data_IF_242126181542
#
_entry.id   IF_242126181542
#
_cell.length_a   1.000
_cell.length_b   1.000
_cell.length_c   1.000
_cell.angle_alpha   90.00
_cell.angle_beta   90.00
_cell.angle_gamma   90.00
#
_symmetry.space_group_name_H-M   'P 1'
#
loop_
_entity.id
_entity.type
_entity.pdbx_description
1 polymer ?
#
# COMPACT_ATOMS: atom_id res chain seq x y z
N UNK A 1 29.78 32.14 51.03
CA UNK A 1 28.26 32.44 51.50
C UNK A 1 28.46 30.81 51.52
N UNK A 2 28.14 29.92 51.88
CA UNK A 2 27.29 28.53 51.77
C UNK A 2 25.83 28.63 52.06
N UNK A 3 25.16 28.69 51.41
CA UNK A 3 23.39 28.26 51.75
C UNK A 3 23.16 26.83 51.57
N UNK A 4 23.15 25.97 52.85
CA UNK A 4 21.73 24.95 52.96
C UNK A 4 21.24 24.40 52.01
N UNK A 5 21.23 22.88 52.00
CA UNK A 5 20.29 22.51 51.09
C UNK A 5 20.08 21.22 52.03
N UNK A 6 19.47 21.49 52.73
CA UNK A 6 18.78 20.52 53.33
C UNK A 6 17.31 20.63 53.27
N UNK A 7 17.10 19.90 51.96
CA UNK A 7 15.52 19.21 51.48
C UNK A 7 14.92 18.26 52.70
N UNK A 8 14.18 18.47 53.36
CA UNK A 8 13.88 17.11 54.32
C UNK A 8 13.63 15.64 54.04
N UNK A 9 13.82 15.03 54.23
CA UNK A 9 13.41 13.39 53.72
C UNK A 9 12.06 13.45 54.01
N UNK A 10 10.96 13.64 54.74
CA UNK A 10 9.85 13.94 55.11
C UNK A 10 9.04 14.31 53.74
N UNK A 11 9.06 15.09 53.17
CA UNK A 11 8.36 16.23 52.14
C UNK A 11 8.35 15.29 50.64
N UNK A 12 9.79 14.19 50.69
CA UNK A 12 9.78 13.16 49.44
C UNK A 12 8.84 12.27 50.35
N UNK A 13 8.83 12.03 51.20
CA UNK A 13 7.75 10.58 51.55
C UNK A 13 6.55 11.17 51.60
N UNK A 14 6.13 11.65 52.00
CA UNK A 14 4.51 12.10 51.57
C UNK A 14 4.00 12.51 49.97
N UNK A 15 5.23 12.85 48.91
CA UNK A 15 4.85 13.50 47.72
C UNK A 15 4.80 11.64 46.94
N UNK A 16 5.76 10.73 47.61
CA UNK A 16 5.16 9.32 47.24
C UNK A 16 4.13 8.61 47.63
N UNK A 17 3.26 9.04 48.60
CA UNK A 17 2.30 8.48 48.93
C UNK A 17 1.08 9.01 48.26
N UNK A 18 1.40 10.32 48.12
CA UNK A 18 0.27 11.02 47.41
C UNK A 18 -0.07 10.48 45.78
N UNK A 19 1.29 10.22 45.21
CA UNK A 19 1.28 9.92 44.20
C UNK A 19 0.71 8.13 43.47
N UNK A 20 1.20 6.95 45.44
CA UNK A 20 0.62 6.41 44.94
C UNK A 20 -0.89 6.14 45.49
N UNK A 21 -1.45 7.01 46.21
CA UNK A 21 -2.85 7.06 45.98
C UNK A 21 -3.93 7.44 44.72
N UNK A 22 -2.98 8.46 43.82
CA UNK A 22 -3.35 8.49 43.03
C UNK A 22 -3.03 7.62 41.60
N UNK A 23 -2.10 7.05 41.33
CA UNK A 23 -2.23 5.87 40.66
C UNK A 23 -2.96 4.45 40.69
N UNK A 24 -3.56 4.66 42.22
CA UNK A 24 -4.38 3.61 42.23
C UNK A 24 -5.93 4.16 42.26
N UNK A 25 -6.30 5.09 42.68
CA UNK A 25 -7.64 5.52 42.06
C UNK A 25 -7.40 5.65 40.74
N UNK A 26 -6.96 5.91 39.71
CA UNK A 26 -7.08 5.62 38.24
C UNK A 26 -7.18 4.42 38.00
N UNK A 27 -6.31 3.36 38.70
CA UNK A 27 -6.54 2.02 38.16
C UNK A 27 -7.80 1.53 38.67
N UNK A 28 -8.33 2.14 39.81
CA UNK A 28 -10.05 2.00 40.21
C UNK A 28 -10.91 2.52 39.11
N UNK A 29 -10.88 3.69 38.39
CA UNK A 29 -11.45 4.26 37.35
C UNK A 29 -11.69 3.72 36.10
N UNK A 30 -10.43 3.28 35.61
CA UNK A 30 -10.10 2.65 34.51
C UNK A 30 -10.60 0.73 34.30
N UNK A 31 -10.83 0.51 35.51
CA UNK A 31 -11.50 -1.23 35.95
C UNK A 31 -13.16 -1.14 35.87
N UNK A 32 -13.50 0.05 36.21
CA UNK A 32 -14.79 0.44 36.63
C UNK A 32 -15.23 0.95 34.81
N UNK A 33 -14.82 1.81 34.42
CA UNK A 33 -14.77 1.88 32.80
C UNK A 33 -14.44 0.43 31.84
N UNK A 34 -13.82 -0.02 32.48
CA UNK A 34 -13.69 -1.50 31.60
C UNK A 34 -15.22 -2.44 31.91
N UNK A 35 -15.73 -2.43 32.96
CA UNK A 35 -16.75 -3.21 33.34
C UNK A 35 -17.69 -2.84 32.93
N UNK A 36 -17.74 -1.73 32.90
CA UNK A 36 -19.54 -0.82 31.67
C UNK A 36 -19.25 -1.00 30.35
N UNK A 37 -18.09 -1.13 30.04
CA UNK A 37 -17.77 -1.36 28.37
C UNK A 37 -18.16 -2.73 28.26
N UNK A 38 -17.60 -3.82 28.65
CA UNK A 38 -17.88 -5.11 29.21
C UNK A 38 -19.53 -5.76 28.59
N UNK A 39 -20.32 -4.51 29.84
CA UNK A 39 -21.39 -4.98 30.42
C UNK A 39 -22.24 -4.44 29.11
N UNK A 40 -21.92 -3.50 28.60
CA UNK A 40 -22.85 -3.14 27.13
C UNK A 40 -22.16 -3.78 26.04
N UNK A 41 -21.02 -4.52 25.65
CA UNK A 41 -20.71 -5.67 24.88
C UNK A 41 -21.36 -6.75 25.02
N UNK A 42 -22.01 -7.31 26.24
CA UNK A 42 -22.91 -8.07 26.30
C UNK A 42 -24.14 -7.97 26.06
N UNK A 43 -24.66 -6.85 26.80
CA UNK A 43 -26.11 -6.76 26.48
C UNK A 43 -26.25 -6.36 24.88
N UNK A 44 -25.19 -5.84 24.15
CA UNK A 44 -25.31 -5.81 22.56
C UNK A 44 -25.50 -7.13 21.80
N UNK A 45 -24.45 -8.24 22.44
CA UNK A 45 -24.38 -9.13 22.16
C UNK A 45 -26.11 -10.30 21.94
N UNK A 46 -26.51 -9.77 23.01
CA UNK A 46 -27.95 -10.23 23.50
C UNK A 46 -28.99 -10.09 22.18
N UNK A 47 -29.01 -8.56 21.97
CA UNK A 47 -29.49 -7.60 20.75
C UNK A 47 -29.48 -8.31 19.65
N UNK A 48 -27.87 -9.04 19.23
CA UNK A 48 -27.85 -9.58 17.57
C UNK A 48 -27.21 -10.92 18.06
N UNK A 49 -27.81 -12.03 18.16
CA UNK A 49 -27.59 -13.57 18.20
C UNK A 49 -26.70 -13.71 16.58
N UNK A 50 -25.04 -14.02 16.74
CA UNK A 50 -24.87 -14.42 15.39
C UNK A 50 -24.96 -15.61 14.99
N UNK A 51 -26.09 -16.34 15.58
CA UNK A 51 -26.36 -17.63 14.53
C UNK A 51 -27.62 -17.59 15.31
N UNK A 52 -28.61 -18.14 14.40
CA UNK A 52 -30.22 -18.46 14.60
C UNK A 52 -30.27 -20.08 14.77
N UNK A 53 -30.58 -20.46 16.06
CA UNK A 53 -30.55 -22.11 16.22
C UNK A 53 -31.15 -22.31 15.49
N UNK A 54 -31.70 -22.26 14.59
CA UNK A 54 -33.14 -23.19 14.02
C UNK A 54 -32.74 -24.19 12.93
N UNK A 55 -33.15 -25.50 13.34
CA UNK A 55 -32.62 -26.45 13.02
C UNK A 55 -33.25 -26.14 11.21
N UNK A 56 -32.23 -27.09 10.32
CA UNK A 56 -32.31 -27.47 8.95
C UNK A 56 -33.40 -27.93 8.89
N UNK A 57 -34.29 -27.31 7.80
CA UNK A 57 -35.13 -28.24 7.27
C UNK A 57 -35.19 -28.33 5.85
N UNK A 58 -34.66 -29.54 5.45
CA UNK A 58 -34.60 -29.84 3.81
C UNK A 58 -35.80 -29.22 2.88
N UNK A 59 -35.58 -28.81 1.99
CA UNK A 59 -36.69 -28.44 0.88
C UNK A 59 -35.66 -27.83 -0.50
N UNK A 60 -35.32 -29.07 -1.18
CA UNK A 60 -36.21 -30.01 -2.21
C UNK A 60 -36.80 -28.75 -3.35
N UNK A 61 -36.28 -28.46 -4.59
CA UNK A 61 -36.83 -28.32 -5.63
C UNK A 61 -38.11 -28.60 -6.03
N UNK A 62 -39.60 -28.40 -5.60
CA UNK A 62 -40.23 -28.55 -6.98
C UNK A 62 -41.12 -27.32 -7.51
N UNK A 63 -41.14 -26.99 -8.35
CA UNK A 63 -42.13 -25.90 -9.39
C UNK A 63 -43.49 -25.71 -8.28
N UNK A 64 -43.93 -24.67 -9.07
CA UNK A 64 -45.33 -23.90 -8.65
C UNK A 64 -46.75 -24.72 -8.95
N UNK A 65 -47.41 -25.56 -8.03
CA UNK A 65 -48.72 -25.42 -8.17
C UNK A 65 -49.40 -24.65 -7.46
N UNK A 66 -51.15 -24.60 -8.44
CA UNK A 66 -51.37 -23.29 -7.27
C UNK A 66 -52.64 -23.95 -6.31
N UNK A 67 -52.02 -23.77 -5.32
CA UNK A 67 -53.64 -24.32 -4.31
C UNK A 67 -53.43 -22.78 -3.32
N UNK A 68 -54.68 -21.74 -3.25
CA UNK A 68 -55.03 -20.81 -2.48
C UNK A 68 -55.85 -21.70 -1.78
N UNK A 69 -55.13 -22.01 -0.29
CA UNK A 69 -56.05 -22.18 0.97
C UNK A 69 -55.70 -21.07 1.70
N UNK A 70 -56.77 -20.37 1.97
CA UNK A 70 -56.85 -18.73 2.57
C UNK A 70 -57.59 -19.19 3.89
N UNK A 71 -56.54 -19.47 5.07
CA UNK A 71 -56.59 -19.54 6.46
C UNK A 71 -56.61 -17.91 7.03
N UNK A 72 -56.99 -17.27 7.51
CA UNK A 72 -57.61 -16.21 8.40
C UNK A 72 -57.56 -16.52 9.44
N UNK A 73 -56.24 -17.24 10.11
CA UNK A 73 -55.68 -17.47 11.67
C UNK A 73 -55.26 -15.42 11.21
N UNK A 74 -56.89 -15.03 11.96
CA UNK A 74 -56.47 -13.64 12.57
C UNK A 74 -55.50 -13.04 13.75
N UNK A 75 -54.27 -13.37 13.35
CA UNK A 75 -53.23 -13.45 14.41
C UNK A 75 -53.40 -12.23 14.47
N UNK A 76 -53.73 -11.46 16.07
CA UNK A 76 -53.73 -9.99 16.14
C UNK A 76 -52.04 -9.84 16.36
N UNK A 77 -51.06 -9.30 15.44
CA UNK A 77 -49.96 -8.83 16.10
C UNK A 77 -50.04 -7.45 16.95
N UNK A 78 -49.52 -7.85 17.61
CA UNK A 78 -49.27 -6.53 19.00
C UNK A 78 -49.10 -5.64 18.31
N UNK A 79 -49.87 -4.46 18.41
CA UNK A 79 -49.37 -3.06 18.33
C UNK A 79 -48.35 -2.58 18.15
N UNK A 80 -47.68 -2.71 19.54
CA UNK A 80 -46.12 -2.70 19.59
C UNK A 80 -45.25 -3.18 18.26
N UNK A 81 -45.61 -4.32 18.09
CA UNK A 81 -44.55 -5.43 16.98
C UNK A 81 -44.64 -4.49 15.50
N UNK A 82 -45.78 -4.70 15.37
CA UNK A 82 -46.52 -3.60 14.02
C UNK A 82 -45.62 -2.16 13.75
N UNK A 83 -45.54 -1.41 14.94
CA UNK A 83 -44.65 -0.64 14.46
C UNK A 83 -43.30 -0.10 14.95
N UNK A 84 -42.80 -1.39 15.07
CA UNK A 84 -41.54 -1.85 15.28
C UNK A 84 -40.84 -2.04 14.28
N UNK A 85 -41.97 -2.85 13.60
CA UNK A 85 -41.66 -3.36 12.04
C UNK A 85 -41.06 -2.14 10.63
N UNK A 86 -42.85 -1.66 11.00
CA UNK A 86 -42.98 0.35 10.57
C UNK A 86 -41.19 0.89 10.49
N UNK A 87 -41.25 1.48 11.70
CA UNK A 87 -39.83 1.73 11.99
C UNK A 87 -38.52 1.19 11.56
N UNK A 88 -38.64 -0.10 11.70
CA UNK A 88 -37.33 -0.95 11.11
C UNK A 88 -37.19 -0.64 9.37
N UNK A 89 -38.82 -1.12 9.32
CA UNK A 89 -38.58 -1.07 7.38
C UNK A 89 -38.36 0.66 7.06
N UNK A 90 -38.42 1.34 7.62
CA UNK A 90 -38.63 2.57 7.43
C UNK A 90 -37.14 3.24 7.69
N UNK A 91 -36.35 2.64 8.07
CA UNK A 91 -35.03 3.03 8.44
C UNK A 91 -34.26 2.19 7.50
N UNK A 92 -34.66 1.31 7.05
CA UNK A 92 -34.14 -0.17 6.07
C UNK A 92 -34.22 0.66 4.42
N UNK A 93 -35.03 1.26 4.30
CA UNK A 93 -35.83 1.97 3.28
C UNK A 93 -34.57 3.31 3.21
N UNK A 94 -34.24 4.00 4.04
CA UNK A 94 -33.52 5.22 4.31
C UNK A 94 -31.75 4.93 4.03
N UNK A 95 -31.58 3.31 4.52
CA UNK A 95 -30.43 2.86 4.31
C UNK A 95 -30.19 2.63 2.66
N UNK A 96 -31.10 1.71 2.37
CA UNK A 96 -31.06 1.44 0.76
C UNK A 96 -30.99 2.97 -0.11
N UNK A 97 -32.23 3.80 0.26
CA UNK A 97 -31.56 5.29 -0.37
C UNK A 97 -30.24 5.47 -0.38
N UNK A 98 -30.05 6.00 0.68
CA UNK A 98 -28.57 6.47 1.21
C UNK A 98 -27.18 5.37 0.23
N UNK A 99 -27.23 4.21 0.07
CA UNK A 99 -26.36 3.02 -0.47
C UNK A 99 -26.56 3.36 -1.95
N UNK A 100 -27.76 3.46 -2.05
CA UNK A 100 -28.02 4.05 -3.91
C UNK A 100 -27.42 5.10 -4.19
N UNK A 101 -27.56 6.07 -3.53
CA UNK A 101 -26.69 7.67 -3.67
C UNK A 101 -25.12 7.41 -3.69
N UNK A 102 -24.96 7.14 -3.07
CA UNK A 102 -23.64 6.59 -2.92
C UNK A 102 -23.05 5.65 -3.70
N UNK A 103 -23.24 4.61 -4.24
CA UNK A 103 -22.90 3.50 -5.66
C UNK A 103 -23.33 4.63 -6.78
N UNK A 104 -24.11 5.96 -7.13
CA UNK A 104 -24.52 6.74 -7.80
C UNK A 104 -23.35 7.50 -7.88
N UNK A 105 -23.09 8.13 -7.05
CA UNK A 105 -21.45 8.96 -6.47
C UNK A 105 -19.94 8.39 -7.29
N UNK A 106 -20.39 6.95 -6.59
CA UNK A 106 -19.01 6.64 -6.90
C UNK A 106 -18.77 5.69 -7.97
N UNK A 107 -20.16 5.49 -9.26
CA UNK A 107 -19.89 5.74 -10.70
C UNK A 107 -19.25 6.57 -11.25
N UNK A 108 -20.36 7.84 -11.10
CA UNK A 108 -19.98 9.15 -11.41
C UNK A 108 -18.44 9.70 -11.32
N UNK A 109 -17.78 9.57 -9.96
CA UNK A 109 -16.22 9.77 -9.85
C UNK A 109 -15.35 8.67 -10.41
N UNK A 110 -15.97 7.23 -10.74
CA UNK A 110 -14.99 6.91 -11.70
C UNK A 110 -15.38 6.81 -13.20
N UNK A 111 -16.42 7.06 -13.68
CA UNK A 111 -15.96 8.32 -15.32
C UNK A 111 -15.62 9.64 -15.28
N UNK A 112 -15.33 10.39 -14.45
CA UNK A 112 -14.57 11.53 -14.16
C UNK A 112 -13.34 11.09 -14.27
N UNK A 113 -13.01 10.30 -13.44
CA UNK A 113 -11.51 9.75 -13.39
C UNK A 113 -10.89 9.41 -14.43
N UNK A 114 -12.00 8.43 -15.36
CA UNK A 114 -11.67 7.55 -17.20
C UNK A 114 -11.31 8.72 -17.60
N UNK A 115 -13.05 9.55 -17.73
CA UNK A 115 -12.36 10.73 -18.70
C UNK A 115 -10.73 11.93 -18.57
N UNK A 116 -10.63 12.14 -17.16
CA UNK A 116 -9.52 13.12 -17.22
C UNK A 116 -8.30 11.69 -17.52
N UNK A 117 -8.59 10.86 -17.25
CA UNK A 117 -7.04 9.85 -17.44
C UNK A 117 -6.75 9.72 -19.16
N UNK A 118 -8.32 9.76 -19.78
CA UNK A 118 -8.15 10.00 -21.29
C UNK A 118 -7.68 11.43 -21.71
N UNK A 119 -8.15 11.97 -21.02
CA UNK A 119 -6.87 13.52 -21.57
C UNK A 119 -6.03 13.37 -21.48
N UNK A 120 -5.39 13.18 -20.23
CA UNK A 120 -4.08 13.26 -19.99
C UNK A 120 -2.66 11.90 -20.98
N UNK A 121 -3.83 11.19 -21.12
CA UNK A 121 -3.52 10.27 -22.09
C UNK A 121 -3.21 10.64 -23.42
N UNK A 122 -4.03 11.17 -24.00
CA UNK A 122 -4.12 12.48 -25.32
C UNK A 122 -2.98 13.27 -25.15
N UNK A 123 -3.02 14.11 -24.24
CA UNK A 123 -1.71 14.75 -23.78
C UNK A 123 -0.26 14.38 -24.06
N UNK A 124 -0.01 13.10 -23.49
CA UNK A 124 1.20 12.44 -23.60
C UNK A 124 1.29 12.20 -24.69
N UNK A 125 0.92 11.32 -26.06
CA UNK A 125 0.65 10.84 -27.41
C UNK A 125 1.41 12.32 -27.99
N UNK A 126 0.62 13.48 -27.70
CA UNK A 126 0.69 14.56 -28.19
C UNK A 126 2.29 14.89 -28.08
N UNK A 127 2.68 15.20 -27.13
CA UNK A 127 3.56 15.26 -26.45
C UNK A 127 4.90 14.56 -27.24
N UNK A 128 4.40 13.30 -27.28
CA UNK A 128 5.59 12.01 -28.08
C UNK A 128 5.54 12.36 -29.42
N UNK A 129 4.98 12.23 -29.88
CA UNK A 129 4.43 13.29 -31.51
C UNK A 129 5.35 14.07 -31.72
N UNK A 130 5.18 15.16 -30.76
CA UNK A 130 6.10 16.42 -31.44
C UNK A 130 7.92 16.29 -30.94
N UNK A 131 8.06 15.50 -29.89
CA UNK A 131 8.87 15.06 -29.75
C UNK A 131 9.80 14.33 -30.90
N UNK A 132 9.03 13.18 -31.48
CA UNK A 132 9.58 12.39 -32.68
C UNK A 132 9.97 13.05 -33.35
N UNK A 133 8.68 14.47 -33.97
CA UNK A 133 8.84 15.32 -35.17
C UNK A 133 10.35 15.97 -34.73
N UNK A 134 10.33 16.48 -33.82
CA UNK A 134 11.96 17.42 -33.62
C UNK A 134 13.34 16.20 -33.64
N UNK A 135 13.19 14.84 -33.02
CA UNK A 135 14.40 14.25 -33.42
C UNK A 135 14.62 13.96 -35.08
N UNK A 136 13.48 13.60 -35.81
CA UNK A 136 13.26 13.51 -37.10
C UNK A 136 13.59 14.67 -37.80
N UNK A 137 13.61 16.06 -37.36
CA UNK A 137 13.99 17.25 -38.05
C UNK A 137 15.63 17.47 -37.07
N UNK A 138 15.87 16.99 -35.80
CA UNK A 138 17.74 16.81 -36.14
C UNK A 138 18.28 16.36 -36.62
N UNK A 139 17.80 15.04 -37.58
CA UNK A 139 18.26 14.19 -37.63
C UNK A 139 18.95 14.26 -39.22
N UNK A 140 17.38 14.43 -40.00
CA UNK A 140 17.45 15.72 -41.39
C UNK A 140 18.60 16.60 -41.49
N UNK A 141 18.14 17.63 -40.57
CA UNK A 141 19.41 18.52 -40.90
C UNK A 141 20.91 18.16 -39.99
N UNK A 142 21.33 16.86 -39.72
CA UNK A 142 22.38 16.32 -39.60
C UNK A 142 22.97 16.04 -40.44
N UNK A 143 22.05 15.03 -41.32
CA UNK A 143 22.08 14.51 -42.48
C UNK A 143 22.65 15.51 -43.58
N UNK A 144 21.84 16.38 -43.87
CA UNK A 144 22.40 17.65 -44.78
C UNK A 144 23.39 18.33 -44.26
N UNK A 145 24.14 18.53 -43.49
CA UNK A 145 25.18 19.50 -42.86
C UNK A 145 26.29 18.22 -43.22
N UNK A 146 26.24 17.22 -42.91
CA UNK A 146 27.67 15.93 -43.22
C UNK A 146 27.14 15.96 -44.24
N UNK A 147 26.01 15.70 -45.52
CA UNK A 147 26.25 15.65 -47.36
C UNK A 147 26.76 17.26 -47.39
N UNK A 148 26.32 18.32 -47.09
CA UNK A 148 27.05 19.49 -47.65
C UNK A 148 28.86 19.64 -47.09
N UNK A 149 29.23 19.00 -46.18
CA UNK A 149 31.00 18.87 -45.68
C UNK A 149 31.38 17.83 -46.84
N UNK A 150 30.72 16.81 -47.90
CA UNK A 150 31.43 15.88 -48.54
C UNK A 150 31.80 16.33 -50.08
N UNK A 151 30.91 17.03 -50.45
CA UNK A 151 30.91 18.03 -51.47
C UNK A 151 32.00 19.49 -51.51
N UNK A 152 32.01 19.94 -50.40
CA UNK A 152 32.73 21.10 -50.22
C UNK A 152 34.11 20.61 -50.09
N UNK A 153 34.90 19.76 -49.69
CA UNK A 153 36.10 19.09 -50.18
C UNK A 153 36.81 18.68 -51.26
N UNK A 154 35.95 18.98 -52.14
CA UNK A 154 36.88 18.54 -53.75
C UNK A 154 37.14 19.70 -54.20
N UNK A 155 37.98 20.35 -53.84
CA UNK A 155 39.05 21.15 -54.35
C UNK A 155 40.49 21.03 -53.37
N UNK A 156 41.93 20.82 -53.96
CA UNK A 156 43.15 20.49 -53.49
C UNK A 156 43.44 19.67 -53.07
N UNK A 157 44.29 18.89 -54.16
CA UNK A 157 45.50 18.31 -54.00
C UNK A 157 46.49 19.37 -53.60
N UNK A 158 47.91 19.05 -53.18
CA UNK A 158 48.82 18.14 -53.97
C UNK A 158 49.73 17.11 -52.41
N UNK A 159 49.63 16.25 -53.04
CA UNK A 159 51.17 14.94 -53.02
C UNK A 159 52.56 15.71 -51.88
N UNK A 160 52.38 14.41 -50.84
CA UNK A 160 53.23 14.13 -50.46
C UNK A 160 53.93 12.67 -50.20
N UNK A 161 54.65 12.46 -50.05
CA UNK A 161 54.63 10.34 -50.11
C UNK A 161 54.50 9.68 -48.70
N UNK A 162 54.61 8.08 -49.06
CA UNK A 162 54.43 7.59 -48.20
C UNK A 162 55.28 6.49 -47.40
N UNK A 163 55.53 6.56 -45.50
CA UNK A 163 55.97 5.58 -45.26
C UNK A 163 55.14 4.77 -44.17
N UNK A 164 55.42 3.35 -44.85
CA UNK A 164 55.48 2.25 -44.64
C UNK A 164 54.56 1.90 -42.71
N UNK A 165 54.30 0.84 -42.69
CA UNK A 165 53.27 0.11 -41.49
C UNK A 165 53.91 -0.69 -40.71
N UNK A 166 53.02 -1.53 -39.53
CA UNK A 166 52.28 -2.07 -39.71
C UNK A 166 50.81 -2.15 -38.70
N UNK A 167 50.11 -2.69 -39.23
CA UNK A 167 49.47 -4.13 -39.37
C UNK A 167 49.03 -4.86 -38.20
N UNK A 168 48.14 -5.82 -37.83
CA UNK A 168 47.64 -6.77 -37.54
C UNK A 168 46.44 -5.98 -35.94
N UNK A 169 45.26 -6.07 -36.37
CA UNK A 169 43.65 -6.56 -35.60
C UNK A 169 43.64 -7.06 -33.97
N UNK A 170 42.26 -6.60 -34.19
CA UNK A 170 41.28 -7.87 -33.03
C UNK A 170 41.41 -7.38 -31.54
N UNK A 171 40.34 -7.72 -30.85
CA UNK A 171 39.04 -7.28 -30.76
C UNK A 171 39.04 -7.80 -29.31
N UNK A 172 37.86 -7.01 -28.61
CA UNK A 172 37.23 -7.21 -27.72
C UNK A 172 37.84 -6.63 -26.32
N UNK A 173 37.12 -5.92 -25.33
CA UNK A 173 36.27 -5.89 -24.76
C UNK A 173 35.87 -4.15 -23.93
N UNK A 174 34.41 -4.10 -24.47
CA UNK A 174 33.99 -2.94 -24.32
C UNK A 174 33.47 -2.88 -22.64
N UNK A 175 34.37 -2.19 -21.55
CA UNK A 175 33.66 -1.34 -20.62
C UNK A 175 32.25 -0.90 -21.56
N UNK A 176 30.70 -1.06 -21.17
CA UNK A 176 30.17 -0.27 -20.82
C UNK A 176 29.73 0.55 -19.89
N UNK A 177 30.53 1.97 -19.56
CA UNK A 177 29.91 3.30 -19.35
C UNK A 177 28.71 3.63 -19.09
N UNK A 178 28.33 3.14 -18.38
CA UNK A 178 26.65 3.12 -17.71
C UNK A 178 26.43 4.63 -17.96
N UNK A 179 25.21 5.35 -18.81
CA UNK A 179 24.89 6.69 -18.33
C UNK A 179 24.20 6.93 -17.18
N UNK A 180 24.60 7.75 -17.07
CA UNK A 180 24.55 8.60 -15.44
C UNK A 180 23.04 8.63 -15.36
N UNK A 181 22.61 7.95 -14.18
CA UNK A 181 21.16 7.90 -13.99
C UNK A 181 19.75 8.98 -13.99
N UNK A 182 19.04 8.17 -14.96
CA UNK A 182 17.82 8.74 -14.61
C UNK A 182 17.14 7.95 -13.62
N UNK A 183 15.75 8.05 -12.90
CA UNK A 183 15.19 7.79 -12.42
C UNK A 183 15.48 5.85 -12.92
N UNK A 184 15.59 5.02 -11.95
CA UNK A 184 15.60 3.77 -12.37
C UNK A 184 14.38 3.07 -12.51
N UNK A 185 13.63 2.96 -13.69
CA UNK A 185 12.38 2.80 -14.11
C UNK A 185 12.18 1.13 -13.72
N UNK A 186 11.70 0.49 -12.91
CA UNK A 186 11.55 -0.67 -12.22
C UNK A 186 11.05 -1.67 -13.29
N UNK A 187 12.27 -2.56 -13.70
CA UNK A 187 11.39 -3.91 -14.45
C UNK A 187 9.97 -3.91 -14.63
N UNK A 188 9.40 -4.43 -15.47
CA UNK A 188 8.12 -5.11 -15.21
C UNK A 188 8.09 -6.50 -16.15
N UNK A 189 8.11 -7.56 -15.64
CA UNK A 189 7.97 -8.72 -16.69
C UNK A 189 6.80 -9.84 -16.20
N UNK A 190 5.80 -10.38 -17.17
CA UNK A 190 5.08 -10.98 -16.60
C UNK A 190 4.07 -10.58 -15.49
N UNK A 191 4.09 -9.20 -15.84
CA UNK A 191 2.68 -8.85 -14.18
C UNK A 191 3.45 -8.98 -12.57
N UNK A 192 5.21 -8.70 -12.99
CA UNK A 192 5.98 -8.76 -12.16
C UNK A 192 6.59 -7.44 -12.18
N UNK A 193 7.27 -6.47 -10.90
CA UNK A 193 7.62 -5.92 -10.77
C UNK A 193 9.43 -6.41 -10.27
N UNK A 194 10.40 -6.10 -10.64
CA UNK A 194 11.57 -6.17 -9.84
C UNK A 194 12.31 -5.01 -9.11
N UNK A 195 12.40 -5.18 -7.97
CA UNK A 195 12.56 -4.59 -7.04
C UNK A 195 14.29 -4.39 -6.67
N UNK A 196 15.03 -5.26 -7.17
CA UNK A 196 16.02 -5.79 -6.84
C UNK A 196 17.11 -6.93 -6.29
N UNK A 197 18.00 -7.37 -6.23
CA UNK A 197 18.49 -8.72 -6.07
C UNK A 197 17.53 -9.88 -6.56
N UNK A 198 17.05 -10.23 -7.64
CA UNK A 198 16.43 -11.30 -7.97
C UNK A 198 14.51 -10.82 -7.20
N UNK A 199 14.27 -10.41 -6.35
CA UNK A 199 13.20 -10.28 -6.06
C UNK A 199 12.05 -9.64 -6.93
N UNK A 200 11.22 -10.57 -7.21
CA UNK A 200 10.12 -10.25 -8.08
C UNK A 200 8.66 -9.94 -7.50
N UNK A 201 7.99 -9.03 -6.95
CA UNK A 201 6.66 -8.63 -6.57
C UNK A 201 5.63 -8.86 -7.58
N UNK A 202 4.35 -8.96 -7.42
CA UNK A 202 3.17 -9.28 -8.11
C UNK A 202 2.84 -7.56 -8.32
N UNK A 203 2.86 -7.16 -9.56
CA UNK A 203 2.42 -5.55 -9.64
C UNK A 203 1.25 -5.07 -8.74
N UNK A 204 0.16 -5.92 -8.76
CA UNK A 204 -1.13 -5.19 -7.54
C UNK A 204 -0.54 -5.34 -6.21
N UNK A 205 0.27 -5.50 -5.99
CA UNK A 205 0.67 -5.97 -4.67
C UNK A 205 1.59 -4.64 -4.22
N UNK A 206 2.66 -4.77 -5.15
CA UNK A 206 3.40 -3.25 -5.42
C UNK A 206 2.90 -2.30 -5.50
N UNK A 207 2.02 -1.86 -6.38
CA UNK A 207 1.20 -0.60 -6.48
C UNK A 207 0.17 -0.28 -5.37
N UNK A 208 -0.24 -1.62 -4.36
CA UNK A 208 -0.44 -1.19 -3.27
C UNK A 208 0.05 -0.79 -1.98
N UNK A 209 1.31 -1.20 -2.46
CA UNK A 209 2.60 -0.74 -1.13
C UNK A 209 2.43 0.76 -1.57
N UNK A 210 2.96 1.15 -2.99
CA UNK A 210 3.57 2.70 -3.30
C UNK A 210 2.23 3.35 -2.89
N UNK A 211 1.23 3.16 -3.16
CA UNK A 211 0.43 3.92 -2.74
C UNK A 211 0.15 4.70 -1.59
N UNK A 212 0.93 3.64 -0.34
CA UNK A 212 0.93 3.98 0.65
C UNK A 212 2.04 4.85 1.29
N UNK A 213 0.93 6.06 1.80
CA UNK A 213 1.51 7.32 2.03
C UNK A 213 2.16 7.61 3.66
N UNK A 214 2.38 6.70 4.57
CA UNK A 214 2.56 6.24 5.43
C UNK A 214 4.48 5.28 5.47
N UNK A 215 5.30 5.98 5.90
CA UNK A 215 6.47 5.36 5.69
C UNK A 215 6.56 4.03 6.49
N UNK A 216 6.22 3.86 7.98
CA UNK A 216 6.71 2.64 8.69
C UNK A 216 5.26 1.45 8.19
N UNK A 217 3.93 1.89 7.38
CA UNK A 217 3.01 1.34 6.80
C UNK A 217 3.71 0.41 5.66
N UNK A 218 4.19 1.26 4.35
CA UNK A 218 5.31 1.15 3.35
C UNK A 218 6.40 -0.25 3.88
N UNK A 219 6.81 0.18 4.38
CA UNK A 219 8.13 -0.88 5.25
C UNK A 219 7.61 -1.87 5.34
N UNK A 220 6.53 -1.69 6.63
CA UNK A 220 5.57 -3.31 6.98
C UNK A 220 4.95 -3.97 5.58
N UNK A 221 4.48 -3.16 4.96
CA UNK A 221 3.91 -4.34 3.60
C UNK A 221 4.95 -4.77 2.79
N UNK A 222 5.83 -3.61 2.69
CA UNK A 222 6.95 -4.18 1.69
C UNK A 222 7.82 -5.41 2.73
N UNK A 223 7.64 -5.70 3.47
CA UNK A 223 8.71 -6.66 4.36
C UNK A 223 7.87 -7.90 4.10
N UNK A 224 6.83 -7.80 4.72
CA UNK A 224 5.76 -8.88 4.20
C UNK A 224 5.88 -9.12 2.78
N UNK A 225 6.09 -8.44 1.73
CA UNK A 225 5.70 -9.04 0.23
C UNK A 225 7.36 -9.61 0.08
N UNK A 226 7.88 -9.26 0.49
CA UNK A 226 9.80 -9.76 0.06
C UNK A 226 9.94 -11.05 1.21
N UNK A 227 9.15 -11.23 2.61
CA UNK A 227 9.39 -12.61 3.37
C UNK A 227 8.11 -12.92 3.57
N UNK A 228 7.28 -12.86 3.54
CA UNK A 228 6.15 -13.54 3.93
C UNK A 228 6.03 -13.64 5.65
N UNK A 229 4.50 -13.64 6.25
CA UNK A 229 3.95 -13.42 7.39
C UNK A 229 4.92 -14.59 7.94
N UNK A 230 4.90 -15.84 7.99
CA UNK A 230 5.60 -16.94 8.37
C UNK A 230 7.33 -17.12 8.32
N UNK A 231 8.30 -16.19 7.49
CA UNK A 231 9.89 -15.99 7.51
C UNK A 231 10.05 -14.71 8.54
N UNK A 232 9.08 -13.93 8.67
CA UNK A 232 9.12 -12.71 9.65
C UNK A 232 8.68 -12.86 11.21
N UNK A 233 8.11 -14.13 11.23
CA UNK A 233 7.58 -14.86 12.68
C UNK A 233 8.92 -15.39 13.07
N UNK A 234 9.69 -15.95 12.24
CA UNK A 234 10.38 -16.98 12.58
C UNK A 234 12.12 -16.22 12.85
N UNK A 235 12.05 -15.23 12.41
CA UNK A 235 13.40 -14.62 12.12
C UNK A 235 13.38 -12.93 12.94
N UNK A 236 14.79 -12.81 12.85
CA UNK A 236 14.83 -11.23 13.24
C UNK A 236 15.67 -10.24 12.67
N UNK A 237 15.55 -8.91 12.33
CA UNK A 237 15.76 -8.01 11.81
C UNK A 237 17.91 -7.79 11.81
N UNK A 238 18.49 -8.35 13.29
CA UNK A 238 19.88 -8.48 13.80
C UNK A 238 19.90 -9.89 13.77
N UNK A 239 19.41 -10.70 14.35
CA UNK A 239 20.36 -12.04 14.80
C UNK A 239 20.22 -11.69 16.39
N UNK A 240 19.93 -10.49 17.23
CA UNK A 240 20.19 -10.71 18.22
C UNK A 240 19.24 -11.11 19.52
N UNK A 241 19.30 -11.27 20.52
CA UNK A 241 18.58 -11.51 21.47
C UNK A 241 18.19 -10.27 22.24
N UNK A 242 17.09 -9.94 22.64
CA UNK A 242 16.58 -9.03 23.61
C UNK A 242 16.93 -9.16 24.94
N UNK A 243 17.88 -8.16 25.60
CA UNK A 243 18.37 -8.07 26.97
C UNK A 243 17.38 -8.58 28.08
N UNK A 244 17.38 -9.72 28.09
CA UNK A 244 16.50 -10.18 29.50
C UNK A 244 15.38 -11.25 28.98
N UNK A 245 15.39 -11.74 28.39
CA UNK A 245 14.25 -12.69 27.69
C UNK A 245 15.31 -14.45 27.51
N UNK A 246 14.86 -15.34 27.81
CA UNK A 246 15.96 -16.30 27.67
C UNK A 246 15.12 -17.68 26.67
N UNK A 247 14.57 -16.74 25.65
CA UNK A 247 14.41 -17.23 24.38
C UNK A 247 15.17 -17.03 23.29
N UNK A 248 15.43 -18.51 22.43
CA UNK A 248 16.94 -18.69 21.65
C UNK A 248 16.17 -17.78 20.71
N UNK A 249 17.81 -16.54 20.09
CA UNK A 249 18.20 -16.10 19.61
C UNK A 249 17.48 -16.62 17.63
N UNK A 250 16.76 -16.00 17.46
CA UNK A 250 16.09 -15.85 16.05
C UNK A 250 16.98 -15.36 14.91
N UNK A 251 16.84 -16.57 13.93
CA UNK A 251 17.79 -16.19 12.55
C UNK A 251 18.01 -14.95 12.16
N UNK A 252 19.14 -13.89 11.67
CA UNK A 252 18.71 -12.61 11.21
C UNK A 252 17.96 -12.76 10.06
N UNK A 253 17.31 -11.87 9.15
CA UNK A 253 16.75 -11.82 7.95
C UNK A 253 17.89 -11.70 6.96
N UNK A 254 17.69 -12.20 5.66
CA UNK A 254 18.57 -12.23 4.62
C UNK A 254 19.06 -10.72 4.47
N UNK A 255 20.49 -10.85 4.41
CA UNK A 255 20.93 -9.62 4.52
C UNK A 255 20.67 -8.70 3.43
N UNK A 256 21.11 -9.29 1.96
CA UNK A 256 20.54 -9.04 0.82
C UNK A 256 19.28 -8.41 0.43
N UNK A 257 18.64 -9.24 0.83
CA UNK A 257 17.10 -8.92 1.20
C UNK A 257 16.74 -7.57 1.80
N UNK A 258 17.10 -7.11 2.84
CA UNK A 258 17.34 -5.98 3.78
C UNK A 258 17.96 -4.45 3.34
N UNK A 259 19.03 -4.95 2.16
CA UNK A 259 19.45 -4.06 1.43
C UNK A 259 18.51 -3.20 0.50
N UNK A 260 18.06 -4.36 -0.43
CA UNK A 260 16.87 -4.16 -0.77
C UNK A 260 15.90 -3.36 -0.15
N UNK A 261 14.97 -3.84 0.97
CA UNK A 261 13.91 -3.12 1.57
C UNK A 261 14.89 -1.04 1.72
N UNK A 262 16.08 -1.68 2.30
CA UNK A 262 16.34 -0.01 2.42
C UNK A 262 16.70 0.85 1.01
N UNK A 263 17.35 0.26 0.58
CA UNK A 263 17.41 1.17 -1.15
C UNK A 263 15.95 1.64 -1.76
N UNK A 264 14.69 0.83 -1.65
CA UNK A 264 13.41 1.25 -1.83
C UNK A 264 12.80 2.12 -0.82
N UNK A 265 12.91 2.18 0.03
CA UNK A 265 12.44 3.28 1.02
C UNK A 265 13.32 4.64 0.64
N UNK A 266 14.78 5.12 0.12
CA UNK A 266 15.45 6.25 -0.72
C UNK A 266 14.27 6.25 -1.90
N UNK A 267 13.92 6.07 -2.76
CA UNK A 267 13.34 5.67 -3.97
C UNK A 267 11.89 6.49 -3.73
N UNK A 268 11.18 6.22 -2.97
CA UNK A 268 9.65 6.28 -3.03
C UNK A 268 9.19 7.55 -1.82
N UNK A 269 10.57 8.36 -1.57
CA UNK A 269 10.96 9.60 -0.84
C UNK A 269 10.65 10.86 -1.77
N UNK A 270 10.72 10.76 -2.54
CA UNK A 270 10.73 11.86 -3.91
C UNK A 270 9.98 11.91 -4.61
#
# INVERSE_FOLDING_TARGET
MEENNEGTSAEKDGLKKKAKAIKAAEGGEKRKSLMQILTEKKALKNKNPLYSTEKKRKREETLPDSFSDSDEDGGVVPQKMYDDINIKYRQLQRKHQALTNDLDQCKQKSTELENGKSELEQEVVTYREANLTLQHNIDKLLKEIFSQRSETSRTCEPAIPPLTPPGQNTTSEREPDQPIHGPRQMEIKDGKIHIGTDIWLREEVWRKIDSTTKDSLFVKELAVAIWGTAELMGRSVSGKECPGKTIEAKPPLTPCKLGTLKGMWHISLH
#
